data_IF_757790669834
#
_entry.id   IF_757790669834
#
_cell.length_a   1.000
_cell.length_b   1.000
_cell.length_c   1.000
_cell.angle_alpha   90.00
_cell.angle_beta   90.00
_cell.angle_gamma   90.00
#
_symmetry.space_group_name_H-M   'P 1'
#
loop_
_entity.id
_entity.type
_entity.pdbx_description
1 polymer ?
#
# COMPACT_ATOMS: atom_id res chain seq x y z
N UNK A 1 -11.44 8.31 -4.90
CA UNK A 1 -10.46 8.08 -4.67
C UNK A 1 -9.35 7.01 -5.25
N UNK A 2 -7.98 7.03 -5.58
CA UNK A 2 -7.06 5.93 -5.84
C UNK A 2 -6.27 5.56 -4.77
N UNK A 3 -6.18 4.28 -5.25
CA UNK A 3 -5.16 3.65 -3.65
C UNK A 3 -4.09 3.52 -4.54
N UNK A 4 -2.31 4.60 -4.44
CA UNK A 4 -1.33 4.52 -4.53
C UNK A 4 -0.81 2.83 -3.91
N UNK A 5 -0.03 1.90 -4.06
CA UNK A 5 0.47 0.60 -4.07
C UNK A 5 2.03 0.92 -4.41
N UNK A 6 2.88 0.76 -3.70
CA UNK A 6 4.33 1.09 -3.96
C UNK A 6 5.21 0.14 -3.16
N UNK A 7 6.19 -0.12 -3.51
CA UNK A 7 7.26 -0.70 -2.96
C UNK A 7 8.06 -0.06 -2.23
N UNK A 8 8.32 -0.15 -0.46
CA UNK A 8 9.44 0.25 0.08
C UNK A 8 10.50 -0.56 0.66
N UNK A 9 11.37 -0.29 0.06
CA UNK A 9 13.10 -1.14 0.31
C UNK A 9 13.33 -1.24 1.75
N UNK A 10 14.01 -2.76 2.59
CA UNK A 10 14.25 -2.99 3.27
C UNK A 10 14.56 -1.70 4.12
N UNK A 11 15.71 -1.17 3.49
CA UNK A 11 16.53 -0.02 4.26
C UNK A 11 15.61 0.91 4.69
N UNK A 12 14.34 1.61 4.20
CA UNK A 12 13.43 2.64 4.69
C UNK A 12 12.30 2.03 5.03
N UNK A 13 12.30 0.53 5.17
CA UNK A 13 10.98 0.19 6.25
C UNK A 13 10.58 0.52 7.54
N UNK A 14 11.88 0.62 8.22
CA UNK A 14 11.32 1.00 9.64
C UNK A 14 11.12 2.26 9.70
N UNK A 15 11.59 3.16 8.93
CA UNK A 15 11.12 4.56 8.89
C UNK A 15 9.68 4.83 8.40
N UNK A 16 9.41 3.94 7.50
CA UNK A 16 7.75 3.94 6.68
C UNK A 16 6.97 3.66 7.89
N UNK A 17 7.25 2.35 8.51
CA UNK A 17 6.35 2.14 9.66
C UNK A 17 6.16 2.62 10.60
N UNK A 18 7.37 3.77 10.96
CA UNK A 18 7.33 5.00 11.86
C UNK A 18 6.56 6.02 11.33
N UNK A 19 6.63 6.24 9.88
CA UNK A 19 5.61 7.30 9.67
C UNK A 19 4.38 7.09 9.94
N UNK A 20 3.64 5.88 9.23
CA UNK A 20 2.69 5.38 8.94
C UNK A 20 1.80 5.37 10.62
N UNK A 21 2.53 4.23 12.00
CA UNK A 21 1.86 5.40 12.84
C UNK A 21 1.91 6.14 13.51
N UNK A 22 2.85 6.99 13.12
CA UNK A 22 2.40 8.77 12.79
C UNK A 22 1.47 9.51 12.28
N UNK A 23 1.26 8.86 11.03
CA UNK A 23 0.29 9.38 9.93
C UNK A 23 -1.67 8.80 10.48
N UNK A 24 -1.71 7.70 10.96
CA UNK A 24 -2.29 6.92 12.17
C UNK A 24 -3.46 7.85 12.36
N UNK A 25 -1.95 8.36 14.08
CA UNK A 25 -1.92 9.60 15.44
C UNK A 25 -2.71 10.70 14.68
N UNK A 26 -2.37 11.17 13.49
CA UNK A 26 -2.29 12.48 12.89
C UNK A 26 -3.86 12.06 12.28
N UNK A 27 -4.69 11.01 12.00
CA UNK A 27 -5.60 11.17 11.49
C UNK A 27 -6.60 10.86 12.60
N UNK A 28 -6.00 10.24 14.00
CA UNK A 28 -6.91 10.13 14.82
C UNK A 28 -7.29 11.21 15.57
N UNK A 29 -6.05 12.11 15.65
CA UNK A 29 -6.02 13.89 16.21
C UNK A 29 -7.03 14.65 15.47
N UNK A 30 -6.98 14.38 14.27
CA UNK A 30 -7.75 15.39 12.88
C UNK A 30 -6.82 16.46 12.61
N UNK A 31 -5.55 16.37 12.93
CA UNK A 31 -4.34 17.23 12.78
C UNK A 31 -3.71 17.02 10.90
N UNK A 32 -5.02 17.62 9.94
CA UNK A 32 -4.50 17.27 8.65
C UNK A 32 -4.06 17.94 8.20
N UNK A 33 -2.85 18.92 8.43
CA UNK A 33 -1.67 19.12 8.22
C UNK A 33 -0.29 18.46 7.95
N UNK A 34 -0.64 17.55 9.56
CA UNK A 34 0.19 16.67 9.66
C UNK A 34 0.24 15.26 8.83
N UNK A 35 -1.23 15.00 8.75
CA UNK A 35 -1.47 13.74 7.75
C UNK A 35 -0.93 13.72 6.25
N UNK A 36 -1.06 15.20 5.57
CA UNK A 36 -0.36 15.91 4.45
C UNK A 36 0.64 15.34 4.55
N UNK A 37 2.20 16.23 5.28
CA UNK A 37 3.59 15.92 4.95
C UNK A 37 3.45 14.89 5.41
N UNK A 38 3.26 14.03 6.09
CA UNK A 38 3.35 12.58 6.28
C UNK A 38 3.21 11.68 5.28
N UNK A 39 2.13 11.63 4.82
CA UNK A 39 1.34 10.75 3.28
C UNK A 39 3.07 10.83 2.19
N UNK A 40 3.05 12.54 2.29
CA UNK A 40 4.09 12.84 1.00
C UNK A 40 5.44 12.10 1.20
N UNK A 41 5.80 12.35 2.88
CA UNK A 41 7.14 11.39 3.06
C UNK A 41 7.02 10.17 3.04
N UNK A 42 6.15 9.40 3.25
CA UNK A 42 5.80 8.23 2.88
C UNK A 42 6.02 8.03 1.32
N UNK A 43 5.54 8.32 0.50
CA UNK A 43 5.77 8.15 -0.85
C UNK A 43 7.01 8.84 -1.44
N UNK A 44 7.74 9.87 -0.75
CA UNK A 44 9.18 10.17 -1.23
C UNK A 44 10.60 8.91 -0.79
N UNK A 45 9.40 7.55 -0.04
CA UNK A 45 10.36 6.41 0.77
C UNK A 45 10.23 5.75 0.07
N UNK A 46 8.54 5.63 -1.15
CA UNK A 46 8.60 4.51 -2.06
C UNK A 46 9.31 4.34 -3.10
N UNK A 47 9.68 3.52 -3.63
CA UNK A 47 10.55 3.31 -5.21
C UNK A 47 9.23 3.78 -6.29
N UNK A 48 9.70 4.55 -6.88
CA UNK A 48 9.06 4.84 -7.82
C UNK A 48 8.97 4.19 -9.13
N UNK A 49 9.86 3.43 -9.25
CA UNK A 49 10.30 2.25 -10.39
C UNK A 49 8.98 1.43 -10.26
N UNK A 50 8.58 1.10 -8.89
CA UNK A 50 7.53 0.01 -8.59
C UNK A 50 6.59 0.69 -7.73
N UNK A 51 5.86 1.50 -8.64
CA UNK A 51 4.67 1.99 -7.86
C UNK A 51 3.72 1.91 -8.53
N UNK A 52 2.07 1.92 -8.43
CA UNK A 52 1.15 1.31 -9.15
C UNK A 52 0.17 2.63 -8.72
N UNK A 53 -0.68 3.01 -9.28
CA UNK A 53 -1.59 3.55 -9.02
C UNK A 53 -3.31 3.29 -9.32
N UNK A 54 -3.87 2.56 -8.53
CA UNK A 54 -5.07 1.69 -8.96
C UNK A 54 -6.49 2.27 -8.08
N UNK A 55 -7.61 2.14 -8.90
CA UNK A 55 -9.02 2.81 -8.35
C UNK A 55 -8.95 1.92 -6.86
N UNK A 56 -9.95 2.68 -5.99
CA UNK A 56 -10.15 1.70 -4.72
C UNK A 56 -10.67 0.64 -4.85
N UNK A 57 -11.88 0.84 -5.30
CA UNK A 57 -12.87 -0.29 -5.71
C UNK A 57 -11.75 -1.48 -6.47
N UNK A 58 -10.99 -1.03 -7.19
CA UNK A 58 -10.04 -2.42 -7.72
C UNK A 58 -9.29 -3.22 -6.51
N UNK A 59 -8.56 -2.17 -5.61
CA UNK A 59 -7.98 -2.66 -4.16
C UNK A 59 -8.93 -3.41 -3.80
N UNK A 60 -10.38 -3.14 -3.19
CA UNK A 60 -11.33 -3.40 -2.45
C UNK A 60 -11.35 -5.01 -3.11
N UNK A 61 -11.92 -4.96 -4.30
CA UNK A 61 -12.09 -6.22 -4.62
C UNK A 61 -10.86 -7.62 -4.57
N UNK A 62 -9.83 -6.88 -5.00
CA UNK A 62 -8.55 -8.04 -4.63
C UNK A 62 -8.86 -8.35 -2.65
N UNK A 63 -8.86 -7.47 -2.31
CA UNK A 63 -8.78 -7.84 -0.90
C UNK A 63 -9.86 -8.55 -0.01
N UNK A 64 -11.14 -8.23 -0.70
CA UNK A 64 -12.05 -9.33 -0.56
C UNK A 64 -11.77 -10.29 -1.33
N UNK A 65 -10.96 -10.85 -1.97
CA UNK A 65 -10.96 -12.23 -2.71
C UNK A 65 -9.71 -12.87 -1.44
N UNK A 66 -8.71 -12.28 -1.30
CA UNK A 66 -7.99 -12.59 -0.40
C UNK A 66 -8.97 -13.29 1.17
N UNK A 67 -9.58 -12.32 1.40
CA UNK A 67 -10.58 -12.51 2.45
C UNK A 67 -11.39 -13.68 2.63
N UNK A 68 -11.65 -13.83 1.13
CA UNK A 68 -12.52 -15.56 0.98
C UNK A 68 -11.05 -16.34 1.64
N UNK A 69 -10.00 -16.52 1.24
CA UNK A 69 -9.10 -17.29 1.33
C UNK A 69 -8.65 -17.18 2.83
N UNK A 70 -8.35 -15.85 3.45
CA UNK A 70 -7.97 -16.03 5.31
C UNK A 70 -8.56 -14.74 5.41
N UNK A 71 -9.86 -14.92 6.71
CA UNK A 71 -11.14 -14.19 7.00
C UNK A 71 -10.29 -12.76 7.44
N UNK A 72 -8.93 -13.23 8.31
CA UNK A 72 -8.30 -12.41 9.56
C UNK A 72 -7.11 -11.50 8.59
N UNK A 73 -7.36 -11.49 7.12
CA UNK A 73 -6.76 -10.89 6.65
C UNK A 73 -7.05 -9.48 6.80
N UNK A 74 -6.33 -8.22 7.23
CA UNK A 74 -6.66 -6.70 7.44
C UNK A 74 -5.53 -6.33 7.16
N UNK A 75 -5.34 -5.35 5.55
CA UNK A 75 -4.69 -4.43 5.20
C UNK A 75 -4.68 -3.32 6.17
N UNK A 76 -3.52 -2.97 6.19
CA UNK A 76 -2.93 -1.54 6.80
C UNK A 76 -2.60 -1.20 6.06
N UNK A 77 -2.11 0.56 6.35
CA UNK A 77 -1.31 1.44 5.00
C UNK A 77 0.24 1.03 4.80
N UNK A 78 0.97 -0.35 5.78
CA UNK A 78 1.81 -0.79 4.98
C UNK A 78 1.33 -2.44 5.16
N UNK A 79 1.78 -2.72 4.06
CA UNK A 79 1.51 -4.67 4.04
C UNK A 79 2.69 -5.30 4.31
N UNK A 80 2.95 -5.73 5.80
CA UNK A 80 4.43 -6.98 5.35
C UNK A 80 4.39 -7.88 4.47
N UNK A 81 5.44 -8.57 4.59
CA UNK A 81 5.77 -9.58 4.23
C UNK A 81 4.84 -10.65 4.27
N UNK A 82 4.38 -11.45 5.11
CA UNK A 82 3.30 -12.07 5.32
C UNK A 82 2.07 -12.29 4.81
N UNK A 83 2.10 -10.61 4.76
CA UNK A 83 0.58 -10.18 4.25
C UNK A 83 0.69 -10.18 2.28
N UNK A 84 2.00 -9.84 1.88
CA UNK A 84 2.04 -10.06 0.29
C UNK A 84 2.28 -11.53 0.13
N UNK A 85 3.53 -12.30 0.82
CA UNK A 85 2.68 -13.61 0.74
C UNK A 85 0.99 -14.31 0.53
N UNK A 86 -0.02 -14.21 1.43
CA UNK A 86 -0.93 -14.65 1.76
C UNK A 86 -1.78 -13.76 0.26
N UNK A 87 -1.69 -12.54 0.05
CA UNK A 87 -2.16 -12.32 -1.55
C UNK A 87 -2.04 -13.27 -2.65
N UNK A 88 -0.63 -13.66 -2.49
CA UNK A 88 0.10 -14.67 -3.86
C UNK A 88 -0.94 -15.84 -3.58
N UNK A 89 -0.77 -16.22 -2.14
CA UNK A 89 -0.90 -17.71 -2.05
C UNK A 89 -2.44 -17.25 -2.29
N UNK A 90 -3.60 -16.81 -2.26
CA UNK A 90 -4.87 -16.72 -2.58
C UNK A 90 -5.21 -16.48 -4.07
N UNK A 91 -4.26 -16.45 -4.73
CA UNK A 91 -4.48 -16.76 -6.45
C UNK A 91 -5.05 -15.73 -6.86
N UNK A 92 -4.66 -14.79 -6.90
CA UNK A 92 -5.87 -13.23 -7.56
C UNK A 92 -4.98 -12.71 -8.64
N UNK A 93 -4.02 -13.60 -8.88
CA UNK A 93 -2.81 -13.11 -10.13
C UNK A 93 -3.79 -13.12 -11.54
N UNK A 94 -4.83 -13.67 -11.59
CA UNK A 94 -5.60 -14.06 -13.47
C UNK A 94 -6.32 -12.35 -13.34
N UNK A 95 -6.61 -12.02 -12.39
CA UNK A 95 -7.11 -10.57 -12.29
C UNK A 95 -6.61 -9.29 -11.46
N UNK A 96 -5.64 -9.52 -11.18
CA UNK A 96 -4.83 -8.66 -10.48
C UNK A 96 -2.99 -9.05 -10.16
N UNK A 97 -2.48 -9.41 -11.69
CA UNK A 97 -1.33 -9.35 -12.18
C UNK A 97 -0.60 -8.33 -11.91
N UNK A 98 -0.81 -7.07 -12.28
CA UNK A 98 0.21 -5.75 -12.27
C UNK A 98 0.57 -5.65 -10.62
N UNK A 99 -1.26 -5.34 -9.49
CA UNK A 99 -0.65 -5.53 -8.45
C UNK A 99 0.61 -6.49 -8.00
N UNK A 100 0.19 -7.61 -8.33
CA UNK A 100 0.74 -8.81 -7.72
C UNK A 100 2.53 -8.45 -8.37
N UNK A 101 3.04 -7.86 -9.72
CA UNK A 101 4.11 -7.87 -10.10
C UNK A 101 4.91 -6.75 -9.12
N UNK A 102 4.34 -5.83 -8.38
CA UNK A 102 5.18 -4.78 -7.28
C UNK A 102 5.19 -6.04 -6.36
N UNK A 103 4.00 -6.50 -5.55
CA UNK A 103 3.69 -7.70 -4.26
C UNK A 103 5.42 -8.70 -4.61
N UNK A 104 5.39 -9.21 -5.49
CA UNK A 104 6.05 -9.85 -5.83
C UNK A 104 7.70 -9.26 -5.97
N UNK A 105 7.98 -8.21 -6.48
CA UNK A 105 9.42 -7.46 -5.86
C UNK A 105 9.72 -7.09 -4.54
N UNK A 106 8.78 -6.33 -3.79
CA UNK A 106 8.34 -6.20 -2.62
C UNK A 106 8.93 -7.65 -2.36
N UNK A 107 8.44 -8.78 -2.25
CA UNK A 107 9.10 -9.92 -1.63
C UNK A 107 10.50 -10.19 -1.94
N UNK A 108 11.18 -10.43 -3.05
CA UNK A 108 12.43 -10.33 -3.45
C UNK A 108 13.13 -9.02 -3.07
N UNK A 109 12.63 -8.28 -3.00
CA UNK A 109 13.78 -7.14 -2.39
C UNK A 109 13.85 -6.75 -0.49
N UNK A 110 13.21 -8.25 0.06
CA UNK A 110 12.75 -7.99 1.24
C UNK A 110 12.09 -6.19 1.75
N UNK A 111 11.26 -5.83 0.88
CA UNK A 111 10.47 -5.08 1.36
C UNK A 111 9.09 -5.29 1.70
N UNK A 112 9.00 -3.63 1.86
CA UNK A 112 7.36 -3.81 2.21
C UNK A 112 6.50 -3.18 1.04
N UNK A 113 5.12 -3.22 0.99
CA UNK A 113 3.80 -2.73 -0.15
C UNK A 113 3.80 -1.21 1.21
N UNK A 114 3.43 -0.26 0.67
CA UNK A 114 2.96 1.09 0.88
C UNK A 114 1.91 0.86 -0.12
N UNK A 115 0.45 1.14 0.93
CA UNK A 115 -0.68 1.33 0.01
C UNK A 115 -1.42 2.70 0.93
N UNK A 116 -1.64 3.35 0.49
CA UNK A 116 -2.26 4.77 0.87
C UNK A 116 -3.60 5.33 -0.22
N UNK A 117 -4.59 5.45 0.51
CA UNK A 117 -5.47 6.60 -0.65
C UNK A 117 -4.92 7.94 -0.86
N UNK A 118 -4.92 8.35 -2.23
CA UNK A 118 -4.72 9.64 -2.20
C UNK A 118 -5.67 9.99 -3.38
N UNK A 119 -6.03 11.37 -3.49
CA UNK A 119 -7.12 12.26 -4.22
C UNK A 119 -6.04 12.52 -5.82
N UNK A 120 -6.06 11.64 -6.83
CA UNK A 120 -5.46 12.36 -7.87
C UNK A 120 -6.18 13.34 -8.08
N UNK A 121 -6.12 14.74 -7.94
CA UNK A 121 -6.22 16.05 -8.30
C UNK A 121 -6.12 16.23 -9.86
N UNK A 122 -7.74 15.84 -10.02
CA UNK A 122 -8.05 16.44 -11.45
C UNK A 122 -7.44 17.48 -11.90
N UNK A 123 -6.29 17.09 -13.05
CA UNK A 123 -5.37 18.46 -13.30
C UNK A 123 -6.44 18.43 -15.11
N UNK A 124 -7.78 18.94 -14.91
CA UNK A 124 -8.37 19.23 -16.15
C UNK A 124 -7.45 20.42 -16.60
N UNK A 125 -6.57 20.37 -17.46
CA UNK A 125 -5.71 21.33 -18.37
C UNK A 125 -6.92 21.99 -19.26
#
# INVERSE_FOLDING_TARGET
MKIKIALIPSERTSKAQDLSSKLQNAMESGEMSAVDKLTEELFSLTDSEYSLSLPEEYWHQLIEKVRCSDDDFKSDYIMSKLQLETIIVAGVAESFADVLGVIEQALKADGIVLQLPFEEENTYV
#
